data_IF_044880468643
#
_entry.id   IF_044880468643
#
_cell.length_a   1.000
_cell.length_b   1.000
_cell.length_c   1.000
_cell.angle_alpha   90.00
_cell.angle_beta   90.00
_cell.angle_gamma   90.00
#
_symmetry.space_group_name_H-M   'P 1'
#
loop_
_entity.id
_entity.type
_entity.pdbx_description
1 polymer ?
#
# COMPACT_ATOMS: atom_id res chain seq x y z
N UNK A 1 43.10 -22.95 25.77
CA UNK A 1 42.66 -22.18 26.80
C UNK A 1 41.67 -23.51 27.21
N UNK A 2 40.98 -23.27 28.53
CA UNK A 2 40.07 -24.17 29.08
C UNK A 2 38.87 -23.08 28.91
N UNK A 3 37.72 -24.12 28.84
CA UNK A 3 36.27 -23.27 29.37
C UNK A 3 35.86 -23.12 30.42
N UNK A 4 34.80 -22.22 30.64
CA UNK A 4 34.11 -21.70 31.96
C UNK A 4 32.78 -21.78 31.47
N UNK A 5 32.20 -22.83 32.31
CA UNK A 5 30.38 -22.64 32.45
C UNK A 5 30.53 -22.07 33.47
N UNK A 6 28.88 -22.18 33.55
CA UNK A 6 28.11 -22.06 34.72
C UNK A 6 27.56 -20.72 35.18
N UNK A 7 26.19 -20.31 35.82
CA UNK A 7 24.83 -20.92 35.57
C UNK A 7 23.80 -20.11 36.67
N UNK A 8 22.75 -20.30 36.60
CA UNK A 8 21.89 -19.70 37.84
C UNK A 8 21.72 -18.10 37.93
N UNK A 9 20.75 -17.76 38.27
CA UNK A 9 19.05 -18.42 38.56
C UNK A 9 18.02 -17.13 38.78
N UNK A 10 16.94 -16.93 38.37
CA UNK A 10 15.40 -17.22 39.22
C UNK A 10 14.26 -16.60 38.69
N UNK A 11 13.22 -17.95 38.43
CA UNK A 11 11.97 -18.20 38.53
C UNK A 11 11.93 -17.26 39.89
N UNK A 12 10.53 -16.54 39.34
CA UNK A 12 9.42 -16.01 40.09
C UNK A 12 7.98 -16.39 39.40
N UNK A 13 7.19 -17.48 40.36
CA UNK A 13 6.04 -18.21 39.95
C UNK A 13 4.85 -17.46 40.91
N UNK A 14 3.82 -17.78 40.55
CA UNK A 14 2.48 -17.25 40.98
C UNK A 14 1.82 -16.39 40.94
N UNK A 15 0.80 -16.12 40.37
CA UNK A 15 -0.51 -16.60 41.01
C UNK A 15 -1.70 -16.05 40.12
N UNK A 16 -2.91 -16.38 39.08
CA UNK A 16 -3.98 -17.14 39.80
C UNK A 16 -4.92 -16.06 40.44
N UNK A 17 -6.01 -16.04 39.32
CA UNK A 17 -7.50 -16.02 39.52
C UNK A 17 -8.26 -16.63 38.19
N UNK A 18 -9.16 -17.22 38.41
CA UNK A 18 -10.52 -16.96 37.93
C UNK A 18 -11.33 -16.99 38.85
N UNK A 19 -12.37 -16.29 38.04
CA UNK A 19 -13.78 -15.57 38.48
C UNK A 19 -14.15 -14.80 37.30
N UNK A 20 -15.50 -14.68 36.97
CA UNK A 20 -16.92 -15.95 37.02
C UNK A 20 -17.59 -15.15 35.65
N UNK A 21 -18.34 -16.03 35.01
CA UNK A 21 -19.49 -15.52 34.28
C UNK A 21 -20.47 -14.70 35.67
N UNK A 22 -20.72 -13.34 34.67
CA UNK A 22 -22.15 -13.32 34.90
C UNK A 22 -22.94 -12.77 33.89
N UNK A 23 -23.93 -13.72 33.86
CA UNK A 23 -25.21 -13.74 32.89
C UNK A 23 -25.32 -11.84 32.83
N UNK A 24 -25.93 -11.49 31.22
CA UNK A 24 -26.50 -10.37 30.84
C UNK A 24 -27.06 -10.69 29.78
N UNK A 25 -28.96 -10.69 29.93
CA UNK A 25 -30.14 -10.98 29.18
C UNK A 25 -30.03 -11.11 27.52
N UNK A 26 -30.66 -11.48 26.86
CA UNK A 26 -31.22 -11.61 25.34
C UNK A 26 -31.54 -10.29 25.47
N UNK A 27 -31.14 -9.14 24.67
CA UNK A 27 -32.21 -8.59 23.70
C UNK A 27 -32.04 -9.21 22.28
N UNK A 28 -33.27 -8.79 21.42
CA UNK A 28 -33.48 -9.60 20.07
C UNK A 28 -33.37 -8.65 19.08
N UNK A 29 -31.94 -8.54 17.89
CA UNK A 29 -31.65 -8.09 17.31
C UNK A 29 -31.84 -8.68 15.87
N UNK A 30 -33.05 -9.08 15.19
CA UNK A 30 -33.43 -9.56 14.09
C UNK A 30 -32.90 -8.35 12.84
N UNK A 31 -31.39 -8.83 12.95
CA UNK A 31 -30.73 -7.64 11.70
C UNK A 31 -31.00 -8.80 10.26
N UNK A 32 -31.33 -8.05 9.68
CA UNK A 32 -31.90 -8.11 8.18
C UNK A 32 -30.35 -8.08 7.91
N UNK A 33 -29.85 -9.28 7.02
CA UNK A 33 -28.52 -9.63 6.74
C UNK A 33 -29.05 -8.48 5.67
N UNK A 34 -27.62 -7.32 5.86
CA UNK A 34 -27.48 -6.23 4.60
C UNK A 34 -27.14 -7.06 3.77
N UNK A 35 -28.27 -6.98 2.35
CA UNK A 35 -27.97 -7.18 0.90
C UNK A 35 -26.34 -6.83 0.49
N UNK A 36 -26.31 -7.67 0.32
CA UNK A 36 -24.55 -7.44 -1.03
C UNK A 36 -24.64 -5.65 -1.60
N UNK A 37 -23.99 -5.16 -0.52
CA UNK A 37 -23.49 -3.62 -0.84
C UNK A 37 -22.63 -4.13 -2.24
N UNK A 38 -23.25 -3.71 -3.22
CA UNK A 38 -22.78 -3.60 -4.62
C UNK A 38 -21.13 -2.99 -4.37
N UNK A 39 -20.01 -3.77 -4.35
CA UNK A 39 -18.77 -3.52 -4.49
C UNK A 39 -18.32 -1.91 -4.40
N UNK A 40 -17.97 -1.51 -3.31
CA UNK A 40 -17.90 0.06 -3.14
C UNK A 40 -16.85 0.15 -4.63
N UNK A 41 -16.86 0.70 -5.91
CA UNK A 41 -16.00 1.15 -6.83
C UNK A 41 -15.13 1.67 -6.19
N UNK A 42 -13.47 1.15 -5.64
CA UNK A 42 -13.16 2.39 -4.66
C UNK A 42 -12.56 3.02 -5.33
N UNK A 43 -12.77 4.36 -5.82
CA UNK A 43 -11.76 5.37 -6.57
C UNK A 43 -10.48 5.44 -6.13
N UNK A 44 -9.70 4.75 -6.61
CA UNK A 44 -8.46 4.83 -5.93
C UNK A 44 -7.68 6.58 -6.65
N UNK A 45 -6.97 7.00 -5.68
CA UNK A 45 -6.52 8.59 -6.35
C UNK A 45 -5.90 8.36 -7.56
N UNK A 46 -5.73 10.26 -7.98
CA UNK A 46 -4.88 10.32 -9.34
C UNK A 46 -3.65 9.86 -8.89
N UNK A 47 -2.67 9.35 -9.53
CA UNK A 47 -1.48 9.53 -9.51
C UNK A 47 -1.10 10.75 -10.11
N UNK A 48 -0.39 11.72 -9.48
CA UNK A 48 -0.14 13.13 -10.02
C UNK A 48 1.29 13.29 -10.30
N UNK A 49 1.94 12.34 -10.64
CA UNK A 49 3.34 12.26 -10.61
C UNK A 49 3.49 12.47 -12.34
N UNK A 50 2.64 12.13 -12.84
CA UNK A 50 2.73 11.37 -14.16
C UNK A 50 1.36 11.12 -14.86
N UNK A 51 1.41 11.92 -16.19
CA UNK A 51 0.11 11.64 -17.42
C UNK A 51 0.77 10.82 -18.57
N UNK A 52 -0.04 10.25 -19.22
CA UNK A 52 -0.08 10.20 -20.14
C UNK A 52 -0.40 11.16 -21.83
N UNK A 53 0.41 11.49 -22.57
CA UNK A 53 -0.13 12.35 -23.38
C UNK A 53 -0.50 11.34 -24.25
N UNK A 54 -1.58 12.03 -25.44
CA UNK A 54 -2.59 11.19 -26.36
C UNK A 54 -2.03 10.41 -27.22
N UNK A 55 -0.51 10.68 -27.65
CA UNK A 55 0.14 9.59 -28.58
C UNK A 55 1.11 8.47 -27.51
N UNK A 56 0.72 8.83 -26.10
CA UNK A 56 0.80 7.57 -25.52
C UNK A 56 2.29 7.61 -24.97
N UNK A 57 3.00 8.78 -24.89
CA UNK A 57 3.97 9.30 -24.12
C UNK A 57 3.74 9.41 -22.90
N UNK A 58 4.64 8.89 -21.68
CA UNK A 58 4.11 9.35 -20.57
C UNK A 58 5.24 10.42 -20.32
N UNK A 59 4.29 11.58 -19.54
CA UNK A 59 5.33 13.36 -19.31
C UNK A 59 5.11 13.24 -17.92
N UNK A 60 5.59 13.89 -17.32
CA UNK A 60 5.99 14.67 -15.93
C UNK A 60 4.51 15.06 -15.67
N UNK A 61 3.66 15.57 -14.83
CA UNK A 61 3.37 16.50 -14.53
C UNK A 61 3.56 17.82 -14.10
N UNK A 62 4.37 17.89 -13.37
CA UNK A 62 4.45 19.28 -13.13
C UNK A 62 5.34 20.11 -14.21
N UNK A 63 6.33 19.32 -15.49
CA UNK A 63 7.00 20.19 -16.31
C UNK A 63 5.84 19.90 -17.87
N UNK A 64 5.31 19.09 -18.06
CA UNK A 64 5.01 18.53 -19.12
C UNK A 64 5.47 17.84 -19.94
N UNK A 65 6.90 17.56 -19.55
CA UNK A 65 7.45 16.73 -20.59
C UNK A 65 7.76 15.33 -20.55
N UNK A 66 7.86 14.77 -21.54
CA UNK A 66 8.55 13.11 -21.88
C UNK A 66 9.54 12.90 -20.76
N UNK A 67 9.02 11.92 -20.01
CA UNK A 67 9.49 11.32 -19.59
C UNK A 67 10.78 10.30 -20.01
N UNK A 68 12.09 9.89 -20.15
CA UNK A 68 13.05 8.92 -20.37
C UNK A 68 12.44 8.15 -19.81
N UNK A 69 12.49 6.45 -20.16
CA UNK A 69 12.19 5.32 -19.61
C UNK A 69 13.91 5.15 -19.19
N UNK A 70 13.99 4.22 -18.33
CA UNK A 70 15.66 3.74 -17.42
C UNK A 70 15.36 2.39 -17.22
N UNK A 71 14.28 1.60 -17.18
CA UNK A 71 14.11 0.12 -17.38
C UNK A 71 13.17 -0.36 -16.33
N UNK A 72 13.44 -1.53 -15.97
CA UNK A 72 12.25 -1.98 -14.89
C UNK A 72 12.74 -2.83 -13.81
N UNK A 73 12.52 -2.32 -12.48
CA UNK A 73 12.84 -3.26 -11.28
C UNK A 73 12.27 -5.02 -11.15
N UNK A 74 12.37 -5.84 -11.03
CA UNK A 74 12.02 -7.15 -10.52
C UNK A 74 10.45 -7.37 -11.85
N UNK A 75 10.10 -6.60 -12.85
CA UNK A 75 9.58 -6.63 -13.73
C UNK A 75 8.19 -6.15 -13.00
N UNK A 76 8.21 -5.76 -12.43
CA UNK A 76 7.21 -4.96 -11.60
C UNK A 76 6.96 -3.22 -11.52
N UNK A 77 8.03 -2.42 -11.33
CA UNK A 77 8.21 -1.18 -11.57
C UNK A 77 9.11 -0.90 -12.06
N UNK A 78 8.70 0.35 -13.02
CA UNK A 78 9.43 1.19 -14.23
C UNK A 78 9.85 2.60 -13.52
N UNK A 79 10.71 2.50 -14.12
CA UNK A 79 11.65 4.14 -13.61
C UNK A 79 11.77 4.97 -14.99
N UNK A 80 11.69 6.10 -14.88
CA UNK A 80 11.65 7.36 -15.63
C UNK A 80 12.67 8.29 -15.00
N UNK A 81 13.08 9.02 -15.85
CA UNK A 81 14.05 10.09 -15.55
C UNK A 81 13.53 11.29 -16.57
N UNK A 82 13.16 12.34 -15.73
CA UNK A 82 12.64 14.05 -16.09
C UNK A 82 13.99 14.59 -16.28
N UNK A 83 14.71 14.64 -17.42
CA UNK A 83 15.47 15.65 -17.68
C UNK A 83 15.62 17.07 -17.69
N UNK A 84 14.57 17.75 -17.76
CA UNK A 84 14.05 19.10 -16.98
C UNK A 84 14.22 19.20 -15.63
N UNK A 85 13.19 18.35 -14.73
CA UNK A 85 13.21 18.52 -13.25
C UNK A 85 14.44 17.98 -12.87
N UNK A 86 14.96 17.27 -13.56
CA UNK A 86 16.55 16.36 -12.60
C UNK A 86 15.80 15.39 -11.65
N UNK A 87 14.65 14.97 -12.26
CA UNK A 87 13.56 14.14 -11.07
C UNK A 87 13.71 12.37 -11.71
N UNK A 88 13.73 11.67 -10.40
CA UNK A 88 13.65 10.01 -11.32
C UNK A 88 12.07 9.70 -10.75
N UNK A 89 11.08 9.34 -11.18
CA UNK A 89 10.14 8.82 -11.03
C UNK A 89 10.01 7.23 -11.26
N UNK A 90 9.64 6.26 -9.99
CA UNK A 90 9.16 5.07 -10.15
C UNK A 90 7.87 4.90 -9.81
N UNK A 91 7.70 4.17 -10.68
CA UNK A 91 5.43 3.94 -11.06
C UNK A 91 5.53 2.10 -11.06
N UNK A 92 4.85 1.53 -10.18
CA UNK A 92 4.28 0.17 -9.99
C UNK A 92 3.73 -0.33 -11.29
N UNK A 93 4.43 -1.60 -12.41
CA UNK A 93 3.36 -1.65 -13.61
C UNK A 93 1.60 -1.06 -13.36
N UNK A 94 1.46 -2.24 -12.22
CA UNK A 94 0.23 -2.31 -12.12
C UNK A 94 -0.99 -0.45 -11.83
N UNK A 95 -0.19 0.06 -11.65
CA UNK A 95 -0.76 1.71 -11.65
C UNK A 95 -0.97 2.15 -12.99
N UNK A 96 0.03 2.02 -14.22
CA UNK A 96 -0.11 2.37 -15.71
C UNK A 96 -1.43 2.72 -15.90
N UNK A 97 -2.23 1.85 -15.73
CA UNK A 97 -4.10 2.00 -16.14
C UNK A 97 -4.63 3.07 -15.54
N UNK A 98 -3.69 3.31 -14.20
CA UNK A 98 -4.88 4.54 -13.51
C UNK A 98 -3.94 6.36 -14.16
N UNK A 99 -2.99 6.44 -14.74
CA UNK A 99 -2.33 7.44 -15.09
C UNK A 99 -3.33 8.05 -16.01
N UNK A 100 -3.56 9.29 -15.78
CA UNK A 100 -5.13 10.27 -16.58
C UNK A 100 -4.06 10.40 -17.48
N UNK A 101 -4.85 10.43 -18.39
CA UNK A 101 -4.27 11.06 -20.20
C UNK A 101 -4.92 12.21 -20.28
N UNK A 102 -4.11 12.84 -20.72
CA UNK A 102 -3.94 14.60 -21.12
C UNK A 102 -3.79 14.87 -22.69
N UNK A 103 -4.58 15.26 -23.47
CA UNK A 103 -4.61 15.77 -24.44
C UNK A 103 -3.79 17.24 -24.29
N UNK A 104 -3.14 17.27 -24.83
CA UNK A 104 -2.60 18.70 -24.71
C UNK A 104 -3.49 20.11 -25.05
N UNK A 105 -3.26 21.01 -24.40
CA UNK A 105 -3.48 22.39 -24.77
C UNK A 105 -3.00 22.79 -25.74
#
# INVERSE_FOLDING_TARGET
MRTATASSARERVRTGVRRSQRSGKASREGGLRPSATEGAHQVLPAIVSVFFHTDGTICHSWCGRPLEFHGSRGGLELDFFCTRCIEHVTLPQSVLSRVPVLSGV
#
